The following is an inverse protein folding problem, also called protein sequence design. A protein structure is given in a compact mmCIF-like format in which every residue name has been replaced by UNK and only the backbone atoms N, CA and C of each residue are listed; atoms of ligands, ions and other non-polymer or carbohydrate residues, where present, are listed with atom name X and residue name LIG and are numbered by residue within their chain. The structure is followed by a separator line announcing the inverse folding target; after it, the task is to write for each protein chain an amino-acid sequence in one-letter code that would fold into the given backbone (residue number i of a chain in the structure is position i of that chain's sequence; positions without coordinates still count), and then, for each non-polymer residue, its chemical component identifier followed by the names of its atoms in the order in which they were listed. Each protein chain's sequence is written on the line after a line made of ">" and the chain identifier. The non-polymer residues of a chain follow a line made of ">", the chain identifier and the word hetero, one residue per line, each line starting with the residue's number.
data_IF_826779397173
#
_entry.id   IF_826779397173
#
_cell.length_a   1.000
_cell.length_b   1.000
_cell.length_c   1.000
_cell.angle_alpha   90.00
_cell.angle_beta   90.00
_cell.angle_gamma   90.00
#
_symmetry.space_group_name_H-M   'P 1'
#
loop_
_entity.id
_entity.type
_entity.pdbx_description
1 polymer ?
#
# COMPACT_ATOMS: atom_id res chain seq x y z
N UNK A 1 24.27 42.00 18.70
CA UNK A 1 25.26 40.64 18.54
C UNK A 1 24.27 39.95 19.75
N UNK A 2 23.49 38.61 18.89
CA UNK A 2 22.58 37.46 19.90
C UNK A 2 23.47 36.18 19.21
N UNK A 3 23.03 35.39 20.38
CA UNK A 3 23.91 34.21 20.39
C UNK A 3 23.58 33.02 19.48
N UNK A 4 24.86 32.93 19.01
CA UNK A 4 24.59 31.39 18.22
C UNK A 4 24.56 30.57 19.51
N UNK A 5 22.93 30.04 18.76
CA UNK A 5 22.17 29.33 19.45
C UNK A 5 23.05 27.79 18.98
N UNK A 6 23.05 26.99 20.20
CA UNK A 6 23.97 26.19 20.09
C UNK A 6 23.46 24.79 19.32
N UNK A 7 24.37 23.81 18.52
CA UNK A 7 23.88 23.02 17.34
C UNK A 7 22.70 22.05 18.59
N UNK A 8 21.46 22.42 18.34
CA UNK A 8 20.09 21.99 18.58
C UNK A 8 20.44 20.65 18.16
N UNK A 9 20.50 19.50 18.71
CA UNK A 9 19.87 17.63 18.39
C UNK A 9 18.35 17.56 18.00
N UNK A 10 18.04 18.12 16.92
CA UNK A 10 16.76 17.72 17.12
C UNK A 10 16.62 16.08 17.07
N UNK A 11 15.69 15.95 17.84
CA UNK A 11 15.03 15.19 18.12
C UNK A 11 13.67 14.98 17.67
N UNK A 12 13.95 13.63 16.91
CA UNK A 12 13.07 13.10 15.81
C UNK A 12 11.66 12.25 16.25
N UNK A 13 10.93 12.03 15.75
CA UNK A 13 9.98 10.75 15.85
C UNK A 13 10.32 9.75 14.58
N UNK A 14 9.08 8.79 14.96
CA UNK A 14 9.57 7.97 13.67
C UNK A 14 9.09 6.71 14.39
N UNK A 15 8.05 5.95 12.97
CA UNK A 15 7.47 4.15 12.90
C UNK A 15 8.68 3.28 12.41
N UNK A 16 9.82 3.63 12.91
CA UNK A 16 10.57 2.79 12.51
C UNK A 16 10.85 1.69 13.66
N UNK A 17 11.07 0.65 13.55
CA UNK A 17 11.39 -0.39 14.53
C UNK A 17 13.03 0.12 14.63
N UNK A 18 13.16 -0.83 15.62
CA UNK A 18 15.10 -0.59 16.28
C UNK A 18 15.93 -0.98 14.92
N UNK A 19 15.37 -2.16 14.58
CA UNK A 19 16.30 -3.04 12.95
C UNK A 19 16.07 -1.66 12.53
N UNK A 20 14.85 -1.36 11.71
CA UNK A 20 14.21 -1.08 10.83
C UNK A 20 15.72 0.75 10.52
N UNK A 21 15.68 1.33 11.67
CA UNK A 21 15.95 2.61 12.10
C UNK A 21 17.35 2.46 11.68
N UNK A 22 18.32 1.34 12.21
CA UNK A 22 19.78 0.96 11.73
C UNK A 22 20.00 0.92 10.46
N UNK A 23 19.12 0.18 9.94
CA UNK A 23 18.86 -0.15 8.51
C UNK A 23 19.06 0.80 7.77
N UNK A 24 17.89 1.90 7.88
CA UNK A 24 17.82 2.88 6.84
C UNK A 24 19.31 4.01 7.07
N UNK A 25 19.77 3.98 8.37
CA UNK A 25 21.12 4.67 8.55
C UNK A 25 22.03 3.80 7.76
N UNK A 26 22.00 2.68 8.12
CA UNK A 26 23.49 2.10 7.25
C UNK A 26 23.20 2.10 5.60
N UNK A 27 21.69 2.12 4.75
CA UNK A 27 21.40 2.28 3.93
C UNK A 27 22.08 4.33 3.42
N UNK A 28 22.35 4.99 4.46
CA UNK A 28 22.53 6.19 4.26
C UNK A 28 22.07 7.51 3.87
N UNK A 29 20.73 6.98 5.25
CA UNK A 29 19.64 7.63 5.09
C UNK A 29 19.57 8.06 6.32
N UNK A 30 19.28 9.47 6.71
CA UNK A 30 19.42 10.48 8.25
C UNK A 30 17.68 10.13 8.50
N UNK A 31 16.75 9.32 9.32
CA UNK A 31 15.23 9.62 9.63
C UNK A 31 15.21 11.48 10.52
N UNK A 32 13.90 11.92 9.80
CA UNK A 32 13.83 13.38 9.75
C UNK A 32 12.58 13.64 11.04
N UNK A 33 12.00 12.75 10.77
CA UNK A 33 10.51 12.68 11.54
C UNK A 33 9.22 11.73 11.19
N UNK A 34 8.18 11.58 12.32
CA UNK A 34 7.16 10.89 11.48
C UNK A 34 6.29 11.86 10.99
N UNK A 35 5.35 11.65 9.81
CA UNK A 35 5.17 12.64 9.05
C UNK A 35 3.54 11.85 8.70
N UNK A 36 2.61 12.65 8.39
CA UNK A 36 1.61 12.09 9.00
C UNK A 36 0.20 12.81 8.08
N UNK A 37 -0.47 12.82 7.29
CA UNK A 37 -1.70 13.06 6.37
C UNK A 37 -2.63 12.10 6.66
N UNK A 38 -4.10 13.20 6.69
CA UNK A 38 -5.22 12.67 7.33
C UNK A 38 -6.55 13.21 6.05
N UNK A 39 -7.49 12.25 5.78
CA UNK A 39 -8.48 12.62 4.79
C UNK A 39 -9.64 12.35 5.55
N UNK A 40 -10.37 13.24 5.56
CA UNK A 40 -11.80 12.71 5.91
C UNK A 40 -13.10 13.06 4.80
N UNK A 41 -13.46 12.26 4.73
CA UNK A 41 -14.25 11.99 3.28
C UNK A 41 -15.59 11.49 3.45
N UNK A 42 -16.47 12.31 2.77
CA UNK A 42 -18.31 11.73 2.80
C UNK A 42 -18.04 11.17 1.26
N UNK A 43 -18.74 10.14 1.57
CA UNK A 43 -18.90 8.93 0.61
C UNK A 43 -20.31 9.47 0.02
N UNK A 44 -20.39 9.55 -1.01
CA UNK A 44 -21.79 10.10 -1.76
C UNK A 44 -22.32 8.51 -1.91
N UNK A 45 -23.93 8.33 -2.03
CA UNK A 45 -24.27 7.55 -2.89
C UNK A 45 -24.32 7.61 -4.12
N UNK A 46 -24.24 6.10 -4.73
CA UNK A 46 -23.89 5.69 -6.53
C UNK A 46 -24.39 4.92 -6.64
N UNK A 47 -25.96 4.95 -7.93
CA UNK A 47 -26.97 4.03 -8.25
C UNK A 47 -25.93 2.73 -8.49
N UNK A 48 -25.96 1.16 -8.06
CA UNK A 48 -25.61 0.07 -8.49
C UNK A 48 -26.60 -0.70 -9.18
N UNK A 49 -26.69 -0.81 -10.41
CA UNK A 49 -27.46 -1.79 -11.37
C UNK A 49 -28.00 -3.12 -11.01
N UNK A 50 -28.87 -3.47 -10.58
CA UNK A 50 -29.44 -4.44 -9.31
C UNK A 50 -28.80 -5.51 -10.09
N UNK A 51 -28.93 -5.61 -11.61
CA UNK A 51 -28.95 -7.10 -12.47
C UNK A 51 -27.58 -6.57 -13.19
N UNK A 52 -26.29 -5.83 -13.06
CA UNK A 52 -25.44 -5.87 -13.83
C UNK A 52 -24.08 -5.85 -12.71
N UNK A 53 -22.79 -6.71 -13.11
CA UNK A 53 -22.01 -6.82 -12.60
C UNK A 53 -21.52 -5.47 -13.04
N UNK A 54 -20.83 -4.43 -12.51
CA UNK A 54 -20.17 -3.13 -12.90
C UNK A 54 -19.02 -2.35 -11.99
N UNK A 55 -18.05 -1.58 -12.34
CA UNK A 55 -17.73 -0.99 -11.61
C UNK A 55 -18.29 0.48 -11.29
N UNK A 56 -18.41 0.80 -9.46
CA UNK A 56 -19.56 1.92 -9.26
C UNK A 56 -17.56 2.97 -9.48
N UNK A 57 -17.93 3.79 -10.81
CA UNK A 57 -16.62 4.30 -10.90
C UNK A 57 -16.63 5.61 -10.30
N UNK A 58 -17.98 6.22 -9.89
CA UNK A 58 -18.05 7.43 -9.17
C UNK A 58 -17.41 7.42 -7.78
N UNK A 59 -17.96 6.21 -7.05
CA UNK A 59 -17.36 5.70 -5.74
C UNK A 59 -15.62 5.40 -5.74
N UNK A 60 -15.15 4.43 -6.70
CA UNK A 60 -13.90 4.17 -7.03
C UNK A 60 -12.95 5.27 -6.80
N UNK A 61 -13.58 6.52 -7.98
CA UNK A 61 -13.04 7.77 -7.69
C UNK A 61 -12.96 8.51 -6.60
N UNK A 62 -14.02 8.59 -5.81
CA UNK A 62 -13.80 8.98 -4.56
C UNK A 62 -13.02 8.45 -3.17
N UNK A 63 -12.85 7.01 -3.40
CA UNK A 63 -12.14 6.40 -3.32
C UNK A 63 -10.60 6.53 -3.22
N UNK A 64 -10.53 6.93 -4.63
CA UNK A 64 -8.84 6.64 -4.73
C UNK A 64 -8.63 8.30 -4.62
N UNK A 65 -9.33 9.25 -4.75
CA UNK A 65 -8.82 10.93 -4.50
C UNK A 65 -9.19 11.06 -2.83
N UNK A 66 -9.62 10.23 -2.38
CA UNK A 66 -9.56 10.14 -0.60
C UNK A 66 -8.42 9.89 0.00
N UNK A 67 -7.69 9.18 -0.80
CA UNK A 67 -6.17 8.42 -0.26
C UNK A 67 -5.17 9.55 -0.86
N UNK A 68 -5.61 9.71 -2.30
CA UNK A 68 -4.76 10.31 -2.93
C UNK A 68 -4.37 11.94 -1.73
N UNK A 69 -5.68 12.96 -1.48
CA UNK A 69 -5.20 13.62 -0.13
C UNK A 69 -4.74 13.33 1.15
N UNK A 70 -5.02 12.14 1.25
CA UNK A 70 -4.09 11.56 2.76
C UNK A 70 -2.41 11.63 2.34
N UNK A 71 -2.15 11.24 1.34
CA UNK A 71 -0.83 10.99 0.70
C UNK A 71 -0.42 12.13 0.50
N UNK A 72 -0.81 13.28 -0.21
CA UNK A 72 -0.16 14.48 -0.73
C UNK A 72 0.00 15.49 1.07
N UNK A 73 -0.77 15.42 1.59
CA UNK A 73 -0.87 15.96 3.01
C UNK A 73 0.34 15.50 3.74
N UNK A 74 1.06 14.26 3.76
CA UNK A 74 2.07 13.76 4.11
C UNK A 74 3.39 13.27 3.38
N UNK A 75 3.02 13.66 2.11
CA UNK A 75 4.13 14.50 1.68
C UNK A 75 4.78 16.20 1.58
N UNK A 76 3.75 16.45 1.70
CA UNK A 76 3.75 18.19 2.31
C UNK A 76 4.68 18.36 3.48
N UNK A 77 3.98 17.43 4.06
CA UNK A 77 4.55 17.55 5.69
C UNK A 77 6.29 16.85 5.51
N UNK A 78 6.44 15.91 4.73
CA UNK A 78 7.74 15.65 4.96
C UNK A 78 8.92 16.37 3.86
N UNK A 79 7.81 17.15 2.82
CA UNK A 79 8.80 18.20 2.29
C UNK A 79 9.07 19.44 3.02
N UNK A 80 8.46 19.87 3.88
CA UNK A 80 8.69 21.02 5.13
C UNK A 80 9.71 20.52 5.63
N UNK A 81 9.71 19.31 6.52
CA UNK A 81 11.16 18.79 7.10
C UNK A 81 12.61 18.84 5.46
N UNK A 82 12.15 19.10 4.93
CA UNK A 82 13.39 18.41 3.30
C UNK A 82 13.86 17.60 3.36
N UNK A 83 12.87 16.64 3.92
CA UNK A 83 13.05 14.91 3.71
C UNK A 83 13.34 14.91 1.76
N UNK A 84 14.44 13.99 1.19
CA UNK A 84 14.15 12.82 0.38
C UNK A 84 13.35 12.23 -0.23
N UNK A 85 12.39 11.96 1.06
CA UNK A 85 11.63 10.85 0.48
C UNK A 85 10.79 10.33 1.73
N UNK A 86 9.89 9.42 1.93
CA UNK A 86 9.59 8.97 2.89
C UNK A 86 9.29 7.22 2.77
N UNK A 87 9.97 6.58 3.92
CA UNK A 87 9.84 4.82 4.11
C UNK A 87 8.92 4.28 5.13
N UNK A 88 8.18 3.26 5.00
CA UNK A 88 7.65 2.18 5.75
C UNK A 88 6.31 3.36 5.50
N UNK A 89 6.20 3.81 4.73
CA UNK A 89 4.45 3.95 4.44
C UNK A 89 3.43 3.30 4.63
N UNK A 90 2.66 3.54 5.62
CA UNK A 90 1.14 2.96 5.45
C UNK A 90 -0.29 3.44 5.51
N UNK A 91 -0.65 3.12 4.73
CA UNK A 91 -2.01 3.77 4.38
C UNK A 91 -3.11 3.50 5.11
N UNK A 92 -4.59 3.72 5.68
CA UNK A 92 -5.38 2.67 5.87
C UNK A 92 -6.41 3.70 6.39
N UNK A 93 -7.90 2.62 5.54
CA UNK A 93 -9.11 3.74 5.83
C UNK A 93 -9.73 3.26 6.81
N UNK A 94 -10.66 3.48 7.75
CA UNK A 94 -11.49 3.40 9.03
C UNK A 94 -12.82 3.96 8.32
N UNK A 95 -13.89 3.27 8.54
CA UNK A 95 -15.47 3.97 8.54
C UNK A 95 -15.70 4.22 10.17
N UNK A 96 -16.40 5.15 9.60
CA UNK A 96 -16.82 5.98 10.85
C UNK A 96 -18.33 5.11 11.37
N UNK A 97 -18.30 4.45 12.97
CA UNK A 97 -19.06 3.68 13.44
C UNK A 97 -20.46 4.74 13.64
N UNK A 98 -20.02 6.00 13.90
CA UNK A 98 -21.60 7.01 13.82
C UNK A 98 -21.84 7.49 12.62
N UNK A 99 -21.07 7.49 11.51
CA UNK A 99 -21.60 8.62 10.37
C UNK A 99 -21.26 7.60 9.34
N UNK A 100 -22.01 6.66 8.40
CA UNK A 100 -21.91 5.25 7.95
C UNK A 100 -21.41 5.61 6.55
N UNK A 101 -21.42 6.89 6.28
CA UNK A 101 -21.60 7.94 4.54
C UNK A 101 -19.98 8.58 5.09
N UNK A 102 -19.11 8.28 6.35
CA UNK A 102 -17.84 8.88 6.36
C UNK A 102 -16.62 7.78 5.89
N UNK A 103 -15.97 8.36 5.78
CA UNK A 103 -14.87 7.52 5.78
C UNK A 103 -13.44 8.33 6.39
N UNK A 104 -12.49 7.69 7.08
CA UNK A 104 -11.04 8.62 7.03
C UNK A 104 -9.84 7.98 6.65
N UNK A 105 -8.94 8.35 5.99
CA UNK A 105 -8.10 8.05 5.33
C UNK A 105 -6.68 8.65 6.14
N UNK A 106 -6.09 7.50 6.17
CA UNK A 106 -4.45 8.18 7.26
C UNK A 106 -3.52 7.34 6.72
N UNK A 107 -2.33 8.33 6.13
CA UNK A 107 -1.02 7.78 5.67
C UNK A 107 -0.36 8.28 6.56
N UNK A 108 0.56 7.27 6.72
CA UNK A 108 1.84 7.42 7.90
C UNK A 108 3.14 6.96 7.64
N UNK A 109 4.53 7.69 7.44
CA UNK A 109 5.65 6.86 7.53
C UNK A 109 6.44 7.66 8.03
N UNK A 110 7.94 7.43 7.79
CA UNK A 110 9.20 8.25 8.35
C UNK A 110 9.41 8.95 7.31
N UNK A 111 9.61 9.96 7.33
CA UNK A 111 10.66 11.03 6.45
C UNK A 111 11.92 10.74 6.92
N UNK A 112 12.31 10.64 5.38
CA UNK A 112 14.49 10.49 5.51
C UNK A 112 15.01 11.67 4.37
N UNK A 113 16.04 11.80 4.89
CA UNK A 113 17.08 12.40 4.09
C UNK A 113 18.18 11.76 3.61
N UNK A 114 18.82 11.75 2.07
CA UNK A 114 19.92 11.19 2.12
C UNK A 114 21.18 11.79 2.21
N UNK A 115 21.93 10.96 2.98
CA UNK A 115 23.27 11.94 3.55
C UNK A 115 24.62 12.03 2.48
N UNK A 116 24.57 11.55 1.49
CA UNK A 116 24.89 11.44 -0.46
C UNK A 116 24.10 12.20 -0.86
N UNK A 117 25.08 13.10 -1.37
CA UNK A 117 23.96 14.79 -2.08
C UNK A 117 24.57 14.06 -3.17
N UNK A 118 25.54 13.64 -4.04
CA UNK A 118 25.64 13.08 -5.26
C UNK A 118 24.51 12.42 -6.42
N UNK A 119 23.80 12.15 -5.51
CA UNK A 119 22.31 11.36 -6.23
C UNK A 119 21.12 11.78 -5.36
N UNK A 120 20.79 12.54 -6.70
CA UNK A 120 18.92 12.55 -5.75
C UNK A 120 18.33 11.46 -5.77
N UNK A 121 17.33 11.30 -5.04
CA UNK A 121 16.54 10.26 -4.51
C UNK A 121 14.90 10.66 -4.72
N UNK A 122 14.84 12.06 -5.05
CA UNK A 122 13.52 12.72 -5.55
C UNK A 122 12.86 12.08 -6.92
N UNK A 123 11.62 12.29 -6.60
CA UNK A 123 10.70 11.94 -7.10
C UNK A 123 11.28 12.31 -9.09
N UNK A 124 10.59 12.40 -10.47
CA UNK A 124 11.10 12.89 -11.38
C UNK A 124 9.81 14.69 -11.50
N UNK A 125 8.78 14.79 -10.27
CA UNK A 125 8.54 16.00 -10.13
C UNK A 125 9.02 16.70 -9.23
N UNK A 126 10.48 16.53 -8.68
CA UNK A 126 10.88 16.81 -7.36
C UNK A 126 10.36 16.77 -6.17
N UNK A 127 9.64 15.82 -6.16
CA UNK A 127 9.01 15.70 -4.61
C UNK A 127 9.76 14.80 -3.44
N UNK A 128 9.70 14.31 -2.57
CA UNK A 128 10.08 13.32 -1.92
C UNK A 128 9.66 12.19 -2.75
N UNK A 129 10.44 10.85 -2.88
CA UNK A 129 9.73 9.51 -2.68
C UNK A 129 9.00 9.02 -1.42
N UNK A 130 8.12 8.05 -2.18
CA UNK A 130 7.08 7.44 -1.05
C UNK A 130 7.33 6.12 -1.45
N UNK A 131 7.39 4.94 -0.23
CA UNK A 131 7.76 3.70 -0.20
C UNK A 131 6.97 3.11 0.56
N UNK A 132 6.37 1.92 0.96
CA UNK A 132 5.47 1.02 1.94
C UNK A 132 6.36 0.21 2.14
N UNK A 133 7.63 -0.26 1.71
CA UNK A 133 8.74 -1.27 2.16
C UNK A 133 9.15 -0.74 3.76
N UNK A 134 8.95 -1.65 4.40
CA UNK A 134 9.70 -1.27 5.37
C UNK A 134 11.10 -1.07 5.50
N UNK A 135 11.66 -0.56 6.75
CA UNK A 135 13.26 -0.27 6.53
C UNK A 135 14.28 -1.13 6.64
N UNK A 136 13.70 -2.71 6.52
CA UNK A 136 14.49 -3.37 6.03
C UNK A 136 14.66 -3.87 4.42
N UNK A 137 13.52 -4.14 4.11
CA UNK A 137 13.41 -3.99 2.84
C UNK A 137 14.10 -3.09 1.81
N UNK A 138 13.67 -1.78 2.57
CA UNK A 138 14.26 -0.71 1.87
C UNK A 138 15.85 -0.53 1.82
N UNK A 139 16.10 -0.71 2.68
CA UNK A 139 18.04 -1.16 2.78
C UNK A 139 18.11 -2.44 2.13
N UNK A 140 17.48 -3.59 1.54
CA UNK A 140 17.97 -4.68 0.94
C UNK A 140 17.95 -4.01 -0.61
N UNK A 141 16.58 -3.37 -0.71
CA UNK A 141 16.50 -2.58 -2.06
C UNK A 141 17.94 -1.83 -2.39
N UNK A 142 18.04 -1.02 -1.72
CA UNK A 142 19.06 -0.02 -2.03
C UNK A 142 20.63 -0.80 -2.46
N UNK A 143 20.74 -1.54 -1.26
CA UNK A 143 22.12 -3.09 -1.40
C UNK A 143 21.93 -3.70 -2.84
N UNK A 144 20.72 -4.03 -3.20
CA UNK A 144 20.37 -4.85 -4.66
C UNK A 144 20.82 -3.57 -5.79
N UNK A 145 20.93 -2.55 -5.46
CA UNK A 145 21.22 -2.11 -6.37
C UNK A 145 19.63 -0.89 -7.15
N UNK A 146 18.85 -1.06 -6.47
CA UNK A 146 17.55 -0.51 -6.87
C UNK A 146 17.32 0.64 -6.06
N UNK A 147 16.53 1.26 -6.25
CA UNK A 147 15.99 2.44 -5.78
C UNK A 147 13.98 2.53 -5.41
N UNK A 148 13.31 3.33 -4.57
CA UNK A 148 12.02 3.58 -5.17
C UNK A 148 11.90 4.50 -6.02
N UNK A 149 10.85 4.94 -6.72
CA UNK A 149 10.42 6.32 -6.98
C UNK A 149 9.44 6.55 -6.69
N UNK A 150 8.41 5.76 -5.86
CA UNK A 150 7.09 6.83 -5.43
C UNK A 150 5.99 5.05 -4.95
N UNK A 151 5.24 5.44 -4.53
CA UNK A 151 3.86 4.27 -3.99
C UNK A 151 3.18 5.12 -5.11
N UNK A 152 2.45 3.67 -5.56
CA UNK A 152 1.84 3.33 -6.56
C UNK A 152 0.48 2.57 -6.24
N UNK A 153 -0.85 3.20 -6.57
CA UNK A 153 -1.82 2.53 -5.96
C UNK A 153 -2.92 2.42 -6.93
N UNK A 154 -3.91 1.44 -7.16
CA UNK A 154 -5.09 1.21 -7.83
C UNK A 154 -5.99 1.00 -6.83
N UNK A 155 -7.47 1.90 -7.08
CA UNK A 155 -8.79 0.73 -6.53
C UNK A 155 -9.42 0.27 -7.77
N UNK A 156 -10.66 -0.15 -7.55
CA UNK A 156 -11.52 -0.51 -8.06
C UNK A 156 -13.10 -0.77 -7.16
N UNK A 157 -13.85 0.04 -7.26
CA UNK A 157 -15.49 -0.46 -6.44
C UNK A 157 -16.10 -0.86 -7.31
N UNK A 158 -16.77 -2.34 -6.94
CA UNK A 158 -17.50 -3.21 -7.69
C UNK A 158 -18.78 -3.61 -7.22
N UNK A 159 -19.84 -3.26 -8.03
CA UNK A 159 -20.63 -3.73 -7.88
C UNK A 159 -21.09 -5.63 -8.16
N UNK A 160 -21.73 -6.54 -7.50
CA UNK A 160 -22.08 -7.70 -7.84
C UNK A 160 -23.54 -7.87 -7.85
N UNK A 161 -23.80 -8.06 -9.09
CA UNK A 161 -25.18 -8.58 -9.21
C UNK A 161 -26.11 -9.44 -8.42
N UNK A 162 -27.00 -8.87 -8.22
CA UNK A 162 -28.11 -9.86 -7.49
C UNK A 162 -28.11 -11.50 -8.36
N UNK A 163 -28.29 -12.37 -7.52
CA UNK A 163 -28.58 -13.83 -8.57
C UNK A 163 -29.97 -13.85 -8.95
N UNK A 164 -30.18 -13.93 -10.11
CA UNK A 164 -31.28 -14.24 -11.03
C UNK A 164 -32.61 -15.53 -10.10
N UNK A 165 -33.69 -15.12 -9.92
CA UNK A 165 -34.78 -15.99 -9.27
C UNK A 165 -34.59 -17.48 -9.42
N UNK A 166 -34.09 -17.64 -11.03
CA UNK A 166 -33.94 -19.05 -11.59
C UNK A 166 -32.44 -19.78 -11.60
N UNK A 167 -31.52 -18.77 -11.17
CA UNK A 167 -30.19 -19.36 -10.82
C UNK A 167 -30.25 -19.54 -9.53
N UNK A 168 -30.77 -19.08 -8.32
CA UNK A 168 -30.63 -19.48 -6.87
C UNK A 168 -31.86 -20.89 -7.13
N UNK A 169 -33.12 -20.68 -7.63
CA UNK A 169 -33.41 -22.24 -8.07
C UNK A 169 -33.03 -23.24 -7.97
N UNK A 170 -31.73 -23.51 -9.25
CA UNK A 170 -31.13 -24.57 -9.55
C UNK A 170 -30.02 -24.67 -8.71
N UNK A 171 -29.73 -23.95 -7.78
CA UNK A 171 -28.26 -23.68 -7.01
C UNK A 171 -28.73 -24.47 -5.29
N UNK A 172 -30.15 -23.92 -4.89
CA UNK A 172 -30.46 -24.59 -3.76
C UNK A 172 -30.08 -25.97 -4.14
N UNK A 173 -29.58 -26.45 -2.74
CA UNK A 173 -28.89 -28.24 -2.71
C UNK A 173 -27.66 -28.61 -3.41
N UNK A 174 -27.27 -27.48 -4.19
CA UNK A 174 -26.19 -27.69 -4.49
C UNK A 174 -24.85 -26.91 -3.95
N UNK A 175 -23.30 -27.68 -3.82
CA UNK A 175 -21.98 -26.86 -3.73
C UNK A 175 -21.56 -26.32 -5.32
N UNK A 176 -21.93 -25.38 -5.51
CA UNK A 176 -21.29 -24.71 -6.67
C UNK A 176 -20.58 -23.61 -7.03
N UNK A 177 -19.77 -23.71 -8.12
CA UNK A 177 -18.92 -22.44 -7.87
C UNK A 177 -20.07 -20.98 -8.60
N UNK A 178 -20.07 -19.98 -7.85
CA UNK A 178 -20.93 -19.01 -8.42
C UNK A 178 -20.12 -18.09 -9.28
N UNK A 179 -20.24 -18.61 -10.48
CA UNK A 179 -19.29 -17.57 -11.52
C UNK A 179 -19.23 -16.37 -12.14
N UNK A 180 -20.28 -15.89 -11.72
CA UNK A 180 -20.49 -14.44 -12.03
C UNK A 180 -20.11 -13.25 -10.37
N UNK A 181 -20.36 -13.81 -9.31
CA UNK A 181 -19.57 -13.76 -8.29
C UNK A 181 -17.92 -13.69 -9.01
N UNK A 182 -17.56 -14.48 -8.95
CA UNK A 182 -15.83 -15.07 -9.12
C UNK A 182 -15.32 -14.15 -10.50
N UNK A 183 -15.75 -14.03 -11.32
CA UNK A 183 -15.93 -13.25 -12.61
C UNK A 183 -15.28 -11.54 -12.49
N UNK A 184 -16.96 -11.14 -11.23
CA UNK A 184 -16.92 -10.31 -11.11
C UNK A 184 -15.43 -9.81 -9.60
N UNK A 185 -15.19 -10.54 -9.20
CA UNK A 185 -13.92 -10.31 -8.30
C UNK A 185 -12.78 -10.27 -9.17
N UNK A 186 -12.40 -11.19 -9.99
CA UNK A 186 -11.02 -11.31 -10.89
C UNK A 186 -11.43 -9.74 -11.78
N UNK A 187 -12.71 -9.34 -12.58
CA UNK A 187 -12.16 -8.36 -12.99
C UNK A 187 -12.02 -7.33 -12.19
N UNK A 188 -12.31 -6.82 -11.19
CA UNK A 188 -12.50 -5.54 -10.28
C UNK A 188 -11.35 -5.71 -9.75
N UNK A 189 -10.29 -6.77 -9.34
CA UNK A 189 -8.91 -7.27 -9.19
C UNK A 189 -8.29 -6.64 -10.51
N UNK A 190 -8.76 -6.97 -11.23
CA UNK A 190 -7.69 -7.03 -12.87
C UNK A 190 -7.75 -5.01 -12.99
N UNK A 191 -8.44 -4.78 -13.03
CA UNK A 191 -8.72 -3.11 -12.85
C UNK A 191 -8.12 -2.08 -11.85
N UNK A 192 -7.90 -2.88 -10.41
CA UNK A 192 -7.19 -1.87 -9.74
C UNK A 192 -5.59 -2.00 -9.61
N UNK A 193 -5.35 -3.41 -10.58
CA UNK A 193 -3.67 -3.78 -10.57
C UNK A 193 -3.59 -3.10 -11.86
N UNK A 194 -3.99 -3.12 -13.29
CA UNK A 194 -4.23 -1.92 -14.13
C UNK A 194 -4.00 -0.87 -14.14
N UNK A 195 -4.39 0.04 -13.04
CA UNK A 195 -4.61 1.01 -12.50
C UNK A 195 -3.12 1.80 -11.69
N UNK A 196 -2.60 0.91 -10.89
CA UNK A 196 -1.76 0.76 -10.09
C UNK A 196 -0.65 0.21 -11.19
N UNK A 197 -0.54 -0.29 -12.41
CA UNK A 197 0.78 0.08 -13.02
C UNK A 197 0.65 1.05 -13.98
N UNK A 198 -0.94 1.56 -14.61
CA UNK A 198 -0.34 3.05 -14.81
C UNK A 198 -0.10 3.94 -14.52
N UNK A 199 -0.13 4.29 -12.82
CA UNK A 199 0.77 4.99 -12.09
C UNK A 199 1.88 4.49 -12.08
N UNK A 200 2.46 3.42 -12.21
CA UNK A 200 4.08 3.16 -11.86
C UNK A 200 4.91 3.46 -13.46
N UNK A 201 4.20 3.40 -14.56
CA UNK A 201 3.97 3.57 -15.47
C UNK A 201 4.82 5.43 -15.58
N UNK A 202 4.13 6.19 -15.13
CA UNK A 202 3.98 7.53 -15.49
C UNK A 202 5.18 7.41 -14.45
N UNK A 203 5.50 7.15 -13.14
CA UNK A 203 6.70 7.31 -12.48
C UNK A 203 8.33 6.67 -13.32
N UNK A 204 7.83 6.18 -14.77
CA UNK A 204 9.22 5.38 -15.33
C UNK A 204 9.68 4.53 -14.68
N UNK A 205 8.21 3.74 -13.70
CA UNK A 205 9.29 2.60 -13.03
C UNK A 205 9.43 1.37 -14.01
N UNK A 206 10.44 0.63 -13.48
CA UNK A 206 10.79 -0.92 -13.80
C UNK A 206 9.80 -1.95 -13.74
N UNK A 207 9.29 -1.91 -12.55
CA UNK A 207 8.60 -2.64 -11.54
C UNK A 207 8.00 -2.37 -10.58
N UNK A 208 6.94 -2.53 -9.67
CA UNK A 208 6.39 -2.84 -9.13
C UNK A 208 6.86 -3.60 -7.84
N UNK A 209 7.41 -3.41 -6.34
CA UNK A 209 7.80 -4.38 -5.50
C UNK A 209 6.90 -3.81 -4.10
N UNK A 210 6.53 -5.32 -3.29
CA UNK A 210 5.93 -5.35 -2.05
C UNK A 210 4.39 -5.17 -2.53
N UNK A 211 3.86 -5.33 -3.65
CA UNK A 211 2.27 -5.19 -3.99
C UNK A 211 1.29 -5.97 -2.82
N UNK A 212 0.55 -5.26 -2.77
CA UNK A 212 -0.43 -5.91 -2.00
C UNK A 212 -2.08 -5.58 -2.44
N UNK A 213 -2.95 -6.49 -2.30
CA UNK A 213 -4.03 -6.21 -2.41
C UNK A 213 -5.26 -6.57 -1.34
N UNK A 214 -6.00 -5.49 -0.95
CA UNK A 214 -6.72 -5.57 0.08
C UNK A 214 -8.22 -5.79 -0.49
N UNK A 215 -9.27 -6.61 -0.13
CA UNK A 215 -10.39 -6.59 -0.38
C UNK A 215 -11.06 -6.02 1.03
N UNK A 216 -11.75 -4.93 0.93
CA UNK A 216 -12.45 -4.39 1.42
C UNK A 216 -14.20 -4.61 1.35
N UNK A 217 -15.27 -5.10 1.99
CA UNK A 217 -16.35 -4.63 2.07
C UNK A 217 -16.94 -3.77 2.86
N UNK A 218 -18.26 -2.44 2.61
CA UNK A 218 -18.16 -1.46 2.86
C UNK A 218 -19.92 -1.94 3.74
N UNK A 219 -19.81 -1.32 5.02
CA UNK A 219 -20.99 -1.47 5.99
C UNK A 219 -22.46 -1.28 4.98
N UNK A 220 -22.59 -0.28 3.94
CA UNK A 220 -23.25 0.29 3.19
C UNK A 220 -24.36 -0.22 2.06
N UNK A 221 -23.49 -1.67 1.72
CA UNK A 221 -23.78 -2.62 0.82
C UNK A 221 -22.71 -3.36 0.72
N UNK A 222 -23.71 -4.81 0.90
CA UNK A 222 -23.43 -6.04 1.02
C UNK A 222 -22.88 -6.68 -0.07
N UNK A 223 -23.01 -5.85 -1.31
CA UNK A 223 -23.17 -6.41 -2.74
C UNK A 223 -21.94 -5.38 -3.11
N UNK A 224 -21.03 -4.45 -2.66
CA UNK A 224 -20.16 -3.88 -3.21
C UNK A 224 -19.12 -3.83 -2.31
N UNK A 225 -17.99 -4.23 -3.00
CA UNK A 225 -16.67 -4.62 -2.83
C UNK A 225 -15.80 -3.68 -3.34
N UNK A 226 -14.38 -3.57 -2.63
CA UNK A 226 -13.47 -2.59 -2.70
C UNK A 226 -12.16 -3.39 -2.99
N UNK A 227 -11.55 -3.50 -4.44
CA UNK A 227 -10.42 -3.62 -4.40
C UNK A 227 -9.73 -2.96 -4.35
N UNK A 228 -8.39 -2.47 -3.52
CA UNK A 228 -7.54 -1.67 -3.41
C UNK A 228 -5.83 -2.23 -3.11
N UNK A 229 -4.78 -2.27 -4.23
CA UNK A 229 -3.55 -2.81 -4.44
C UNK A 229 -2.73 -0.81 -4.59
N UNK A 230 -1.87 -1.65 -3.48
CA UNK A 230 -0.66 -0.74 -3.74
C UNK A 230 0.72 -0.96 -3.30
N UNK A 231 1.76 -0.98 -4.24
CA UNK A 231 2.73 -1.03 -4.40
C UNK A 231 4.02 -0.07 -4.51
N UNK A 232 5.05 -0.59 -4.36
CA UNK A 232 6.48 0.97 -4.40
C UNK A 232 6.64 0.47 -6.05
N UNK A 233 6.61 1.84 -6.42
CA UNK A 233 7.56 1.53 -7.99
C UNK A 233 9.00 2.09 -7.69
N UNK A 234 9.88 1.11 -8.49
CA UNK A 234 11.51 1.00 -8.23
C UNK A 234 11.68 1.15 -9.49
N UNK A 235 13.12 1.45 -9.78
CA UNK A 235 14.17 1.58 -11.03
C UNK A 235 15.49 1.18 -10.30
N UNK A 236 16.24 0.25 -11.15
CA UNK A 236 17.67 0.69 -11.13
C UNK A 236 18.39 1.54 -11.02
N UNK A 237 19.62 1.27 -10.01
CA UNK A 237 19.90 3.08 -9.32
C UNK A 237 21.46 2.91 -10.50
N UNK A 238 21.40 1.97 -10.64
CA UNK A 238 22.74 1.36 -12.28
C UNK A 238 22.59 0.33 -13.53
N UNK A 239 22.52 0.37 -14.25
CA UNK A 239 22.97 -0.68 -15.23
C UNK A 239 23.34 -1.73 -15.12
N UNK A 240 24.41 -1.73 -14.70
CA UNK A 240 25.63 -2.41 -14.34
C UNK A 240 25.55 -3.19 -12.80
N UNK A 241 24.33 -3.01 -11.73
CA UNK A 241 24.31 -3.30 -10.31
C UNK A 241 24.04 -5.18 -10.56
N UNK A 242 24.92 -5.68 -9.53
CA UNK A 242 24.82 -6.72 -9.09
C UNK A 242 24.33 -7.04 -7.74
N UNK A 243 23.19 -8.60 -7.86
CA UNK A 243 22.70 -8.48 -6.74
C UNK A 243 23.25 -9.19 -5.89
N UNK A 244 23.98 -8.64 -4.82
CA UNK A 244 24.37 -10.11 -3.96
C UNK A 244 23.83 -10.87 -3.32
N UNK A 245 24.84 -12.72 -3.27
CA UNK A 245 23.86 -13.43 -3.23
C UNK A 245 23.05 -13.34 -1.72
N UNK A 246 21.93 -13.96 -1.73
CA UNK A 246 21.34 -14.09 -0.67
C UNK A 246 21.76 -15.01 -0.07
N UNK A 247 21.44 -14.60 1.76
CA UNK A 247 21.72 -15.75 2.63
C UNK A 247 20.96 -15.73 3.69
N UNK A 248 20.36 -17.31 4.28
CA UNK A 248 19.70 -17.12 5.55
C UNK A 248 20.11 -17.05 6.55
N UNK A 249 19.01 -15.85 6.98
CA UNK A 249 19.66 -15.16 8.72
C UNK A 249 18.92 -15.93 9.41
N UNK A 250 18.60 -16.68 9.96
CA UNK A 250 17.66 -17.18 11.62
C UNK A 250 17.85 -16.21 12.87
N UNK A 251 16.64 -15.16 13.06
CA UNK A 251 16.77 -14.65 14.12
C UNK A 251 16.73 -15.27 15.37
N UNK A 252 17.39 -15.52 16.51
CA UNK A 252 17.19 -16.03 17.23
C UNK A 252 15.59 -15.60 18.37
N UNK A 253 15.34 -14.52 18.17
CA UNK A 253 13.99 -13.62 18.92
C UNK A 253 12.82 -14.00 17.92
N UNK A 254 13.17 -14.58 16.95
CA UNK A 254 11.67 -14.60 16.18
C UNK A 254 10.84 -15.94 16.74
N UNK A 255 10.09 -15.22 17.38
CA UNK A 255 8.51 -16.63 17.72
C UNK A 255 8.55 -17.58 16.44
N UNK A 256 8.65 -18.53 17.19
CA UNK A 256 8.39 -19.70 16.54
C UNK A 256 7.01 -19.68 15.07
N UNK A 257 7.06 -19.14 14.15
CA UNK A 257 5.82 -19.61 13.61
C UNK A 257 4.84 -20.87 13.80
N UNK A 258 3.76 -20.62 14.31
CA UNK A 258 2.83 -22.23 14.19
C UNK A 258 3.25 -22.79 13.28
N UNK A 259 3.71 -23.84 13.11
CA UNK A 259 3.73 -25.12 12.09
C UNK A 259 2.21 -25.41 12.31
N UNK A 260 1.33 -24.90 11.60
CA UNK A 260 -0.17 -25.53 11.09
C UNK A 260 0.45 -27.33 10.40
N UNK A 261 0.83 -28.24 11.15
CA UNK A 261 0.83 -29.72 11.08
C UNK A 261 -0.39 -30.05 10.22
N UNK A 262 -0.64 -29.83 8.74
CA UNK A 262 -1.40 -30.53 8.25
C UNK A 262 -1.51 -32.43 8.72
N UNK A 263 -2.67 -32.69 9.54
CA UNK A 263 -2.24 -34.13 9.51
C UNK A 263 -3.32 -34.72 8.85
N UNK A 264 -2.91 -34.80 7.54
CA UNK A 264 -3.32 -36.35 6.82
C UNK A 264 -4.06 -37.26 7.53
N UNK A 265 -5.27 -37.56 7.89
CA UNK A 265 -6.11 -38.65 8.24
C UNK A 265 -5.52 -39.68 7.52
N UNK A 266 -5.23 -41.00 8.13
CA UNK A 266 -4.96 -41.78 7.23
C UNK A 266 -5.79 -42.77 6.82
N UNK A 267 -5.65 -43.26 5.38
CA UNK A 267 -6.61 -43.49 4.63
C UNK A 267 -6.98 -45.16 4.98
N UNK A 268 -8.66 -45.51 5.68
CA UNK A 268 -9.02 -46.47 6.04
C UNK A 268 -9.50 -47.20 4.50
N UNK A 269 -8.33 -48.23 4.25
CA UNK A 269 -8.63 -49.12 3.17
C UNK A 269 -9.67 -49.85 4.05
N UNK A 270 -10.95 -50.20 3.85
CA UNK A 270 -11.35 -51.63 3.88
C UNK A 270 -12.59 -51.36 2.67
#
# INVERSE_FOLDING_TARGET
>A
MMQKGGKQSNLFTSDLSVNEFLLVKEAGFEPLGLVVGCSMYHIGFQWAGINQNMEMTVLSQAMYHARELAMTRMEEEAEALGADGIVGVRLSAKHMTWEPNMAEFVAIGTAVKASDRTISYRTIHDKPFTSELSGQDFWTLLRAGYRPLGLVMGNCVYHVAYQSLGQWFRNIGKNVEMTNFTQALYDARELAMERMQVEAAHLQAEGIIGANIHEHQYSWSSHVIEFFALGTAVTPTRADHHIPTPHLTLSLNDPPTQINTVLTPPSLDH
#
